data_IF_064950560362
#
_entry.id   IF_064950560362
#
_cell.length_a   1.000
_cell.length_b   1.000
_cell.length_c   1.000
_cell.angle_alpha   90.00
_cell.angle_beta   90.00
_cell.angle_gamma   90.00
#
_symmetry.space_group_name_H-M   'P 1'
#
loop_
_entity.id
_entity.type
_entity.pdbx_description
1 polymer ?
#
# COMPACT_ATOMS: atom_id res chain seq x y z
N UNK A 1 10.46 -5.55 1.34
CA UNK A 1 10.22 -6.00 -0.57
C UNK A 1 11.12 -4.11 -1.36
N UNK A 2 11.37 -4.48 -2.63
CA UNK A 2 12.23 -3.15 -2.80
C UNK A 2 11.56 -3.19 -4.32
N UNK A 3 10.87 -1.86 -4.86
CA UNK A 3 10.47 -2.01 -5.88
C UNK A 3 12.34 -1.43 -6.96
N UNK A 4 12.38 -2.64 -8.01
CA UNK A 4 13.61 -2.74 -9.15
C UNK A 4 13.08 -2.01 -10.28
N UNK A 5 11.68 -1.83 -11.38
CA UNK A 5 11.04 -1.57 -12.45
C UNK A 5 9.43 -1.12 -12.01
N UNK A 6 9.73 -0.01 -13.37
CA UNK A 6 8.44 0.92 -13.48
C UNK A 6 7.18 -0.46 -13.83
N UNK A 7 6.89 -1.69 -13.96
CA UNK A 7 5.75 -2.77 -14.08
C UNK A 7 5.76 -2.85 -12.39
N UNK A 8 6.70 -3.02 -11.74
CA UNK A 8 6.86 -3.18 -9.97
C UNK A 8 5.74 -1.71 -9.94
N UNK A 9 6.44 -1.13 -10.10
CA UNK A 9 5.84 0.41 -9.28
C UNK A 9 4.27 0.62 -9.53
N UNK A 10 4.07 -0.22 -11.27
CA UNK A 10 2.46 -0.04 -11.20
C UNK A 10 1.94 -0.99 -10.68
N UNK A 11 2.46 -2.21 -10.78
CA UNK A 11 1.78 -3.23 -9.82
C UNK A 11 1.23 -2.90 -8.98
N UNK A 12 2.31 -2.10 -8.15
CA UNK A 12 2.54 -1.93 -6.10
C UNK A 12 1.43 -0.47 -6.29
N UNK A 13 1.40 -0.04 -7.45
CA UNK A 13 0.19 1.38 -6.91
C UNK A 13 -1.20 0.40 -7.20
N UNK A 14 -1.52 -0.41 -8.37
CA UNK A 14 -2.50 -0.84 -8.79
C UNK A 14 -3.11 -1.93 -6.99
N UNK A 15 -1.98 -2.52 -6.65
CA UNK A 15 -2.27 -3.24 -5.47
C UNK A 15 -2.59 -2.14 -4.07
N UNK A 16 -1.85 -1.18 -4.05
CA UNK A 16 -2.17 -0.06 -2.98
C UNK A 16 -3.52 0.52 -2.96
N UNK A 17 -4.23 0.54 -4.03
CA UNK A 17 -5.62 1.08 -4.54
C UNK A 17 -6.27 -0.02 -4.23
N UNK A 18 -6.15 -1.36 -4.24
CA UNK A 18 -6.95 -2.27 -4.14
C UNK A 18 -7.00 -2.80 -2.20
N UNK A 19 -5.58 -2.45 -1.52
CA UNK A 19 -5.94 -2.32 -0.28
C UNK A 19 -6.58 -1.19 0.48
N UNK A 20 -6.45 -0.26 0.05
CA UNK A 20 -6.94 0.90 0.31
C UNK A 20 -8.64 1.00 0.29
N UNK A 21 -9.22 0.53 -0.98
CA UNK A 21 -10.61 0.69 -1.42
C UNK A 21 -11.04 -1.28 0.23
N UNK A 22 -10.39 -2.17 0.36
CA UNK A 22 -10.64 -3.07 1.40
C UNK A 22 -10.66 -2.43 2.78
N UNK A 23 -9.71 -1.57 2.62
CA UNK A 23 -9.98 -0.97 4.32
C UNK A 23 -11.12 -0.09 4.71
N UNK A 24 -11.07 0.61 3.21
CA UNK A 24 -12.14 1.79 3.37
C UNK A 24 -13.65 0.89 3.42
N UNK A 25 -13.94 -0.49 2.80
CA UNK A 25 -15.05 -1.24 2.65
C UNK A 25 -14.91 -1.83 4.70
N UNK A 26 -14.35 -2.41 4.88
CA UNK A 26 -14.13 -3.02 6.56
C UNK A 26 -14.34 -1.74 7.43
N UNK A 27 -13.97 -0.39 7.14
CA UNK A 27 -14.18 0.62 8.11
C UNK A 27 -16.00 0.90 7.49
N UNK A 28 -16.69 0.36 7.32
CA UNK A 28 -17.82 0.76 7.02
C UNK A 28 -18.96 -0.04 7.15
N UNK A 29 -17.80 -1.68 7.36
CA UNK A 29 -18.85 -3.08 7.31
C UNK A 29 -18.94 -3.06 9.20
N UNK A 30 -19.89 -3.08 9.21
CA UNK A 30 -20.93 -3.31 10.61
C UNK A 30 -21.27 -4.68 11.50
N UNK A 31 -20.81 -5.38 10.12
CA UNK A 31 -21.93 -7.16 10.31
C UNK A 31 -20.86 -8.18 10.86
N UNK A 32 -19.43 -7.75 10.53
CA UNK A 32 -18.30 -8.75 11.01
C UNK A 32 -17.95 -8.17 12.48
N UNK A 33 -17.52 -9.49 13.41
CA UNK A 33 -16.88 -9.63 14.79
C UNK A 33 -16.34 -8.32 14.58
N UNK A 34 -16.05 -7.71 15.53
CA UNK A 34 -15.44 -6.14 16.24
C UNK A 34 -14.09 -6.13 16.36
N UNK A 35 -13.61 -7.25 16.93
CA UNK A 35 -12.25 -7.40 17.11
C UNK A 35 -11.62 -8.12 15.82
N UNK A 36 -12.07 -9.40 15.14
CA UNK A 36 -11.31 -9.98 13.58
C UNK A 36 -11.26 -8.80 12.60
N UNK A 37 -12.82 -7.55 12.38
CA UNK A 37 -12.22 -6.72 11.90
C UNK A 37 -11.15 -5.61 12.25
N UNK A 38 -11.28 -5.38 13.84
CA UNK A 38 -10.09 -4.06 13.98
C UNK A 38 -8.55 -4.93 13.33
N UNK A 39 -8.55 -6.06 14.23
CA UNK A 39 -7.06 -6.81 13.52
C UNK A 39 -7.01 -7.29 12.31
N UNK A 40 -7.79 -7.13 10.96
CA UNK A 40 -7.68 -7.17 9.84
C UNK A 40 -7.05 -5.40 9.33
N UNK A 41 -7.94 -4.82 9.70
CA UNK A 41 -7.91 -3.57 9.47
C UNK A 41 -6.20 -2.74 10.10
N UNK A 42 -6.03 -3.20 11.28
CA UNK A 42 -4.32 -2.81 11.70
C UNK A 42 -3.51 -3.27 10.63
N UNK A 43 -3.53 -4.96 9.94
CA UNK A 43 -2.72 -5.52 9.33
C UNK A 43 -2.73 -5.05 7.96
N UNK A 44 -4.00 -4.40 7.06
CA UNK A 44 -4.05 -3.76 6.15
C UNK A 44 -3.22 -2.27 6.13
N UNK A 45 -4.06 -2.01 7.61
CA UNK A 45 -2.95 -0.19 7.70
C UNK A 45 -1.62 -0.71 6.99
N UNK A 46 -0.86 -1.61 7.85
CA UNK A 46 0.49 -2.03 7.82
C UNK A 46 1.31 -1.94 6.68
N UNK A 47 0.33 -2.91 6.00
CA UNK A 47 0.58 -3.01 4.70
C UNK A 47 0.93 -2.14 3.44
N UNK A 48 -0.76 -1.29 3.63
CA UNK A 48 -0.56 0.05 2.93
C UNK A 48 0.72 0.87 3.30
N UNK A 49 0.44 1.32 4.42
CA UNK A 49 2.05 2.14 4.82
C UNK A 49 3.60 1.84 4.06
N UNK A 50 3.60 0.28 4.72
CA UNK A 50 4.88 -0.54 3.89
C UNK A 50 4.93 -0.03 2.17
N UNK A 51 3.70 -0.68 1.78
CA UNK A 51 3.48 -0.05 0.22
C UNK A 51 3.92 1.10 -0.62
N UNK A 52 3.40 2.67 0.23
CA UNK A 52 3.64 3.67 0.26
C UNK A 52 4.87 3.72 0.47
N UNK A 53 5.72 3.69 1.06
CA UNK A 53 6.86 3.83 1.54
C UNK A 53 7.72 3.36 0.43
N UNK A 54 8.01 2.34 0.24
CA UNK A 54 8.55 1.43 -0.97
C UNK A 54 8.21 2.03 -1.97
N UNK A 55 7.00 3.02 -2.73
CA UNK A 55 7.14 3.39 -3.67
C UNK A 55 8.07 4.96 -3.46
N UNK A 56 7.56 5.70 -2.35
CA UNK A 56 8.22 6.88 -2.35
C UNK A 56 9.99 6.65 -2.22
N UNK A 57 10.75 5.74 -1.65
CA UNK A 57 11.82 5.05 -2.29
C UNK A 57 12.38 4.76 -3.37
N UNK A 58 11.44 4.12 -4.07
CA UNK A 58 11.75 4.01 -5.45
C UNK A 58 11.58 5.19 -5.94
N UNK A 59 10.60 5.86 -6.25
CA UNK A 59 10.91 7.34 -7.28
C UNK A 59 12.01 8.30 -6.71
N UNK A 60 11.87 8.51 -5.31
CA UNK A 60 13.55 9.28 -4.99
C UNK A 60 14.89 8.83 -5.54
N UNK A 61 14.66 7.61 -5.48
CA UNK A 61 15.87 6.84 -6.43
C UNK A 61 15.76 6.57 -7.72
N UNK A 62 15.02 7.47 -8.50
CA UNK A 62 15.20 7.20 -9.81
C UNK A 62 15.28 9.04 -10.06
N UNK A 63 14.48 9.84 -9.44
CA UNK A 63 15.23 11.27 -9.32
C UNK A 63 16.18 11.74 -9.07
N UNK A 64 17.55 10.95 -8.07
CA UNK A 64 18.48 11.14 -8.29
C UNK A 64 19.53 10.69 -9.32
N UNK A 65 19.28 10.00 -9.82
CA UNK A 65 19.72 8.74 -11.35
C UNK A 65 19.42 9.62 -12.54
N UNK A 66 19.17 10.71 -12.56
CA UNK A 66 18.96 12.36 -13.57
C UNK A 66 20.32 13.11 -13.29
N UNK A 67 21.21 12.69 -14.05
CA UNK A 67 22.64 13.90 -13.78
C UNK A 67 22.04 14.44 -15.44
N UNK A 68 22.50 15.70 -14.83
CA UNK A 68 21.66 17.18 -15.91
C UNK A 68 23.32 17.22 -16.97
#
# INVERSE_FOLDING_TARGET
>A
MTLRSESELVNTREKLRELQDRFDGLSRDTAEDQRVRRLTMISLKRLINQLTEEIVRYEAGRRTRTPV
#
